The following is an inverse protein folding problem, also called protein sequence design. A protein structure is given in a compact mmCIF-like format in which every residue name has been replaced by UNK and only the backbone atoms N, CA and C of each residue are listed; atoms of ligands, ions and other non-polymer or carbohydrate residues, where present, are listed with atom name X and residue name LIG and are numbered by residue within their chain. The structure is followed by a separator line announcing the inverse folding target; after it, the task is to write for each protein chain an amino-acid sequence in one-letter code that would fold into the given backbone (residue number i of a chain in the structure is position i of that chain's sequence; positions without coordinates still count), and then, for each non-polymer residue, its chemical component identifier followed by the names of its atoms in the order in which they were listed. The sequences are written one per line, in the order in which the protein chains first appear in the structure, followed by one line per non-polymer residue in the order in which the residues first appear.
data_IF_273882273349
#
_entry.id   IF_273882273349
#
_cell.length_a   1.000
_cell.length_b   1.000
_cell.length_c   1.000
_cell.angle_alpha   90.00
_cell.angle_beta   90.00
_cell.angle_gamma   90.00
#
_symmetry.space_group_name_H-M   'P 1'
#
loop_
_entity.id
_entity.type
_entity.pdbx_description
1 polymer ?
#
# COMPACT_ATOMS: atom_id res chain seq x y z
N UNK A 1 -1.29 -34.24 -3.29
CA UNK A 1 -2.95 -34.22 -3.96
C UNK A 1 -3.26 -33.13 -3.11
N UNK A 2 -2.91 -32.94 -1.49
CA UNK A 2 -3.81 -31.68 -0.26
C UNK A 2 -3.12 -30.43 -0.90
N UNK A 3 -1.99 -30.03 -2.10
CA UNK A 3 -2.17 -29.04 -2.49
C UNK A 3 -2.62 -28.33 -3.56
N UNK A 4 -3.49 -28.99 -4.71
CA UNK A 4 -4.73 -28.84 -4.95
C UNK A 4 -5.94 -28.19 -4.18
N UNK A 5 -6.28 -29.00 -3.28
CA UNK A 5 -7.38 -28.45 -2.62
C UNK A 5 -7.09 -27.20 -1.34
N UNK A 6 -5.96 -26.76 -1.16
CA UNK A 6 -5.45 -25.92 -0.53
C UNK A 6 -5.34 -24.79 -1.37
N UNK A 7 -5.08 -24.74 -2.80
CA UNK A 7 -4.66 -24.00 -3.33
C UNK A 7 -6.15 -23.45 -3.99
N UNK A 8 -7.14 -23.58 -4.08
CA UNK A 8 -8.45 -23.83 -4.72
C UNK A 8 -9.42 -22.93 -3.66
N UNK A 9 -8.79 -23.40 -2.26
CA UNK A 9 -9.56 -22.90 -0.91
C UNK A 9 -9.40 -21.14 -0.53
N UNK A 10 -7.73 -21.03 -0.85
CA UNK A 10 -6.82 -20.17 -0.82
C UNK A 10 -7.34 -18.81 -1.60
N UNK A 11 -8.09 -19.53 -2.89
CA UNK A 11 -8.69 -18.80 -4.13
C UNK A 11 -9.76 -18.33 -3.31
N UNK A 12 -10.80 -19.55 -3.65
CA UNK A 12 -11.73 -18.80 -3.05
C UNK A 12 -11.96 -17.60 -1.85
N UNK A 13 -11.13 -18.07 -0.61
CA UNK A 13 -11.35 -16.99 0.54
C UNK A 13 -10.73 -15.96 -0.16
N UNK A 14 -9.43 -15.63 -1.06
CA UNK A 14 -8.94 -14.48 -1.45
C UNK A 14 -10.39 -13.58 -2.65
N UNK A 15 -11.24 -14.55 -3.43
CA UNK A 15 -12.29 -14.00 -4.17
C UNK A 15 -13.21 -13.27 -3.39
N UNK A 16 -13.62 -13.95 -1.92
CA UNK A 16 -14.79 -13.65 -1.10
C UNK A 16 -13.95 -12.04 -0.27
N UNK A 17 -12.86 -11.72 0.01
CA UNK A 17 -12.09 -11.02 0.95
C UNK A 17 -11.93 -9.61 -0.53
N UNK A 18 -12.02 -10.11 -1.68
CA UNK A 18 -12.18 -8.86 -2.71
C UNK A 18 -13.38 -8.46 -2.94
N UNK A 19 -14.33 -9.42 -2.80
CA UNK A 19 -15.44 -9.11 -3.60
C UNK A 19 -16.39 -8.16 -2.03
N UNK A 20 -16.05 -8.79 -0.72
CA UNK A 20 -16.06 -7.66 0.30
C UNK A 20 -15.37 -6.51 0.30
N UNK A 21 -14.03 -6.18 -0.13
CA UNK A 21 -12.95 -5.17 -0.19
C UNK A 21 -14.34 -3.80 -1.52
N UNK A 22 -14.65 -4.62 -2.31
CA UNK A 22 -15.36 -3.94 -3.27
C UNK A 22 -16.38 -3.57 -2.96
N UNK A 23 -17.29 -4.02 -2.34
CA UNK A 23 -18.84 -3.72 -1.64
C UNK A 23 -18.33 -2.54 -0.45
N UNK A 24 -17.51 -2.80 0.06
CA UNK A 24 -16.69 -1.62 1.10
C UNK A 24 -16.65 -0.27 0.29
N UNK A 25 -16.04 -0.65 -0.66
CA UNK A 25 -16.00 0.58 -1.88
C UNK A 25 -16.62 1.38 -2.00
N UNK A 26 -18.23 0.71 -2.63
CA UNK A 26 -19.23 1.53 -2.75
C UNK A 26 -20.30 1.87 -1.54
N UNK A 27 -19.96 1.33 -0.51
CA UNK A 27 -20.89 1.27 0.74
C UNK A 27 -21.06 2.59 1.54
N UNK A 28 -18.99 2.26 1.58
CA UNK A 28 -18.84 3.27 2.71
C UNK A 28 -18.09 4.59 1.93
N UNK A 29 -18.52 5.65 2.86
CA UNK A 29 -17.52 6.52 2.06
C UNK A 29 -16.08 6.95 2.62
N UNK A 30 -15.35 7.66 1.95
CA UNK A 30 -14.07 8.50 2.23
C UNK A 30 -13.77 8.96 3.20
N UNK A 31 -12.88 8.65 3.67
CA UNK A 31 -12.87 9.36 5.62
C UNK A 31 -11.47 9.88 4.97
N UNK A 32 -11.10 11.07 5.41
CA UNK A 32 -10.33 11.99 5.26
C UNK A 32 -9.53 12.25 6.07
N UNK A 33 -10.19 11.90 7.77
CA UNK A 33 -9.53 11.70 9.09
C UNK A 33 -8.86 10.61 8.69
N UNK A 34 -8.61 9.50 8.09
CA UNK A 34 -7.87 8.29 8.22
C UNK A 34 -7.06 8.11 7.12
N UNK A 35 -5.64 7.92 8.02
CA UNK A 35 -4.06 8.03 6.83
C UNK A 35 -3.61 6.26 7.01
N UNK A 36 -3.17 6.07 6.02
CA UNK A 36 -2.71 4.58 6.15
C UNK A 36 -0.92 5.06 5.66
N UNK A 37 -0.85 4.13 6.46
CA UNK A 37 1.16 4.24 6.17
C UNK A 37 1.94 2.97 5.83
N UNK A 38 2.91 2.80 5.04
CA UNK A 38 3.11 1.46 4.43
C UNK A 38 4.82 1.50 4.29
N UNK A 39 5.79 1.14 4.27
CA UNK A 39 7.25 1.58 4.09
C UNK A 39 7.80 -0.75 3.98
N UNK A 40 8.24 -0.90 2.81
CA UNK A 40 8.37 -2.06 2.57
C UNK A 40 7.51 -2.95 2.46
N UNK A 41 6.38 -2.53 1.70
CA UNK A 41 5.27 -3.64 1.35
C UNK A 41 5.17 -3.99 3.51
N UNK A 42 5.28 -3.20 4.01
CA UNK A 42 4.56 -3.46 5.31
C UNK A 42 5.51 -4.51 6.01
N UNK A 43 6.53 -4.26 5.49
CA UNK A 43 8.07 -5.22 6.60
C UNK A 43 8.64 -4.59 7.71
N UNK A 44 8.80 -2.96 7.43
CA UNK A 44 9.49 -2.46 8.41
C UNK A 44 8.56 -1.28 8.48
N UNK A 45 9.24 -0.74 9.78
CA UNK A 45 8.43 0.89 10.02
C UNK A 45 9.87 1.50 10.22
N UNK A 46 10.16 1.93 8.76
CA UNK A 46 11.55 2.59 8.26
C UNK A 46 11.13 3.80 7.11
N UNK A 47 12.01 4.57 6.74
CA UNK A 47 11.96 5.34 5.53
C UNK A 47 11.39 6.58 5.66
N UNK A 48 10.92 6.88 4.16
CA UNK A 48 9.96 8.12 4.48
C UNK A 48 8.94 7.92 5.12
N UNK A 49 7.66 7.00 5.00
CA UNK A 49 6.49 6.44 5.46
C UNK A 49 7.22 6.71 7.09
N UNK A 50 7.54 6.44 7.54
CA UNK A 50 8.21 6.37 8.90
C UNK A 50 8.01 7.56 9.71
N UNK A 51 9.36 8.71 8.80
CA UNK A 51 9.60 9.86 8.88
C UNK A 51 8.50 10.60 9.15
N UNK A 52 7.40 10.47 7.86
CA UNK A 52 6.65 11.86 8.00
C UNK A 52 5.01 11.67 9.17
N UNK A 53 5.21 9.85 9.54
CA UNK A 53 4.22 9.49 10.57
C UNK A 53 5.07 10.24 12.02
N UNK A 54 6.14 10.07 12.18
CA UNK A 54 6.80 10.48 13.14
C UNK A 54 6.68 12.03 13.32
N UNK A 55 6.43 12.88 12.07
CA UNK A 55 6.95 14.22 12.14
C UNK A 55 5.17 14.86 12.28
N UNK A 56 4.57 13.90 12.03
CA UNK A 56 2.72 14.49 12.50
C UNK A 56 2.55 14.26 14.43
N UNK A 57 3.28 12.55 14.60
CA UNK A 57 3.12 12.92 16.04
C UNK A 57 4.11 14.23 16.77
N UNK A 58 4.62 14.34 15.95
CA UNK A 58 5.38 15.76 16.96
C UNK A 58 5.26 17.10 16.81
N UNK A 59 3.82 17.13 15.78
CA UNK A 59 2.86 17.84 15.62
C UNK A 59 2.08 17.88 16.07
N UNK A 60 1.37 16.73 16.81
CA UNK A 60 0.48 16.26 17.57
C UNK A 60 -0.68 15.43 16.45
N UNK A 61 -0.65 15.86 15.61
CA UNK A 61 -1.52 15.05 14.17
C UNK A 61 -2.29 14.22 14.16
N UNK A 62 -1.43 13.09 14.98
CA UNK A 62 -1.89 11.86 15.22
C UNK A 62 -3.02 11.48 16.42
N UNK A 63 -3.27 13.29 17.28
CA UNK A 63 -4.57 13.14 17.66
C UNK A 63 -6.03 13.53 16.94
N UNK A 64 -5.67 14.32 15.91
CA UNK A 64 -6.47 14.85 15.29
C UNK A 64 -6.73 13.75 13.63
N UNK A 65 -6.04 12.61 13.47
CA UNK A 65 -5.89 12.07 12.69
C UNK A 65 -6.06 10.66 12.69
N UNK A 66 -6.57 9.99 11.95
CA UNK A 66 -6.52 8.20 12.32
C UNK A 66 -5.68 7.90 12.22
N UNK A 67 -4.37 7.88 12.27
CA UNK A 67 -3.20 6.74 11.31
C UNK A 67 -3.14 5.58 11.62
N UNK A 68 -2.65 4.78 10.50
CA UNK A 68 -2.68 3.32 10.33
C UNK A 68 -1.61 2.98 10.03
N UNK A 69 -0.59 2.61 10.69
CA UNK A 69 0.53 1.51 10.23
C UNK A 69 0.32 0.24 9.32
N UNK A 70 0.61 0.04 8.10
CA UNK A 70 0.38 -1.55 7.71
C UNK A 70 1.72 -2.13 8.31
N UNK A 71 1.64 -3.00 8.88
CA UNK A 71 3.27 -3.98 9.74
C UNK A 71 3.00 -5.60 9.80
N UNK A 72 3.97 -6.61 9.26
CA UNK A 72 3.74 -7.56 9.99
C UNK A 72 4.04 -7.68 11.10
N UNK A 73 5.47 -6.91 11.85
CA UNK A 73 5.62 -7.55 12.91
C UNK A 73 4.84 -6.98 14.02
N UNK A 74 4.48 -7.38 15.10
CA UNK A 74 3.41 -6.36 15.83
C UNK A 74 3.89 -6.14 16.83
N UNK A 75 5.50 -6.48 17.45
CA UNK A 75 5.87 -6.14 18.47
C UNK A 75 7.06 -4.82 18.04
N UNK A 76 7.14 -4.36 16.74
CA UNK A 76 7.79 -2.87 16.93
C UNK A 76 7.02 -2.03 17.12
N UNK A 77 7.71 -1.20 18.16
CA UNK A 77 7.20 -0.01 19.35
C UNK A 77 7.03 1.01 18.02
N UNK A 78 6.22 1.79 17.72
CA UNK A 78 5.59 2.80 17.17
C UNK A 78 5.01 4.19 18.47
N UNK A 79 5.70 5.11 17.86
CA UNK A 79 5.20 6.54 18.64
C UNK A 79 3.90 7.33 18.74
N UNK A 80 3.90 7.69 19.20
CA UNK A 80 2.40 8.33 19.19
C UNK A 80 0.82 7.51 19.06
N UNK A 81 -0.39 7.34 18.66
CA UNK A 81 -1.66 7.20 18.76
C UNK A 81 -1.70 6.26 16.95
N UNK A 82 -0.89 5.63 16.32
CA UNK A 82 -0.92 4.78 15.22
C UNK A 82 -1.51 3.33 16.14
N UNK A 83 -2.52 2.93 14.91
CA UNK A 83 -3.03 1.48 15.05
C UNK A 83 -2.03 0.35 13.93
N UNK A 84 -1.54 -0.78 14.29
CA UNK A 84 -1.06 -1.56 13.88
C UNK A 84 -1.86 -2.43 12.58
N UNK A 85 -1.69 -2.64 11.85
CA UNK A 85 -2.52 -3.92 10.84
C UNK A 85 -1.82 -4.41 10.12
N UNK A 86 -2.36 -5.97 9.88
CA UNK A 86 -1.81 -6.83 8.98
C UNK A 86 -2.19 -6.95 7.54
N UNK A 87 -1.63 -7.02 6.41
CA UNK A 87 -1.64 -7.59 5.61
C UNK A 87 -2.76 -8.30 4.94
N UNK A 88 -2.76 -9.22 5.55
CA UNK A 88 -3.59 -10.58 5.39
C UNK A 88 -4.92 -10.24 5.98
N UNK A 89 -5.13 -9.39 6.57
CA UNK A 89 -6.14 -9.20 7.62
C UNK A 89 -7.80 -8.22 6.66
N UNK A 90 -8.76 -9.06 6.99
CA UNK A 90 -9.97 -8.10 6.54
C UNK A 90 -9.67 -6.31 6.72
N UNK A 91 -9.34 -6.36 7.79
CA UNK A 91 -8.82 -4.71 8.33
C UNK A 91 -8.26 -4.20 7.68
N UNK A 92 -7.05 -5.02 6.97
CA UNK A 92 -6.51 -4.06 5.66
C UNK A 92 -6.90 -3.78 4.97
N UNK A 93 -8.07 -4.44 4.01
CA UNK A 93 -8.89 -4.38 2.97
C UNK A 93 -9.76 -3.27 3.04
N UNK A 94 -10.45 -3.42 4.10
CA UNK A 94 -11.46 -2.68 4.88
C UNK A 94 -10.68 -0.83 5.02
N UNK A 95 -9.98 -0.99 5.45
CA UNK A 95 -8.85 0.65 5.64
C UNK A 95 -8.50 1.48 4.45
N UNK A 96 -8.41 0.43 3.49
CA UNK A 96 -7.68 0.70 1.82
C UNK A 96 -9.17 1.08 1.50
N UNK A 97 -10.21 0.60 1.44
CA UNK A 97 -11.64 1.41 0.96
C UNK A 97 -12.16 2.12 1.59
N UNK A 98 -11.60 2.99 2.88
CA UNK A 98 -12.61 4.06 3.53
C UNK A 98 -11.33 5.30 4.02
N UNK A 99 -10.03 4.85 3.66
CA UNK A 99 -8.75 6.01 3.81
C UNK A 99 -8.61 6.82 2.92
N UNK A 100 -8.59 8.20 3.33
CA UNK A 100 -8.43 9.62 2.53
C UNK A 100 -7.16 9.49 1.78
N UNK A 101 -6.63 9.02 2.71
CA UNK A 101 -5.03 9.44 2.48
C UNK A 101 -4.26 8.10 2.56
N UNK A 102 -3.42 7.72 1.59
CA UNK A 102 -2.20 6.73 1.63
C UNK A 102 -0.96 7.17 1.93
N UNK A 103 0.22 6.79 2.43
CA UNK A 103 1.59 7.25 2.32
C UNK A 103 2.19 5.90 2.22
N UNK A 104 2.88 5.71 0.96
CA UNK A 104 4.15 4.04 0.60
C UNK A 104 5.20 4.51 -0.12
N UNK A 105 6.18 3.82 0.04
CA UNK A 105 7.60 3.89 -0.62
C UNK A 105 7.49 2.86 -1.49
N UNK A 106 6.13 2.02 -1.72
CA UNK A 106 6.53 1.05 -2.50
C UNK A 106 4.85 1.03 -3.62
N UNK A 107 4.96 -0.05 -4.37
CA UNK A 107 3.96 -0.69 -4.99
C UNK A 107 2.89 -0.87 -4.37
N UNK A 108 1.69 -0.56 -4.42
CA UNK A 108 0.61 -1.46 -3.77
C UNK A 108 0.20 -2.29 -4.93
N UNK A 109 -0.72 -3.36 -4.65
CA UNK A 109 -0.98 -4.44 -5.44
C UNK A 109 -1.89 -4.06 -6.16
N UNK A 110 -2.11 -4.48 -7.43
CA UNK A 110 -3.83 -3.94 -8.18
C UNK A 110 -4.63 -4.20 -7.97
N UNK A 111 -5.15 -4.68 -6.79
CA UNK A 111 -6.44 -4.94 -6.28
C UNK A 111 -6.66 -4.52 -5.76
N UNK A 112 -5.93 -3.72 -5.03
CA UNK A 112 -6.17 -2.34 -4.15
C UNK A 112 -6.49 -0.84 -4.95
N UNK A 113 -7.29 -0.36 -5.33
CA UNK A 113 -8.06 0.21 -6.51
C UNK A 113 -8.34 1.56 -5.80
N UNK A 114 -7.81 2.39 -5.89
CA UNK A 114 -7.44 3.65 -5.61
C UNK A 114 -9.23 4.32 -5.94
N UNK A 115 -9.43 5.43 -4.77
CA UNK A 115 -10.60 5.77 -4.89
C UNK A 115 -10.66 7.58 -5.31
N UNK A 116 -11.18 8.01 -6.09
CA UNK A 116 -11.03 9.42 -6.82
C UNK A 116 -10.80 10.62 -5.38
N UNK A 117 -11.39 10.65 -4.28
CA UNK A 117 -11.69 11.24 -3.14
C UNK A 117 -10.33 10.61 -2.18
N UNK A 118 -9.40 10.02 -2.64
CA UNK A 118 -8.25 9.42 -2.15
C UNK A 118 -7.12 10.03 -2.48
N UNK A 119 -6.32 10.62 -1.76
CA UNK A 119 -4.65 10.37 -2.12
C UNK A 119 -3.77 9.81 -1.67
N UNK A 120 -3.18 9.61 -2.71
CA UNK A 120 -2.09 8.06 -2.72
C UNK A 120 -0.87 9.33 -3.15
N UNK A 121 0.24 9.07 -1.70
CA UNK A 121 1.25 9.66 -1.89
C UNK A 121 2.58 8.50 -1.88
N UNK A 122 3.04 8.42 -3.20
CA UNK A 122 4.27 7.43 -2.77
C UNK A 122 5.28 8.79 -2.98
N UNK A 123 6.31 7.92 -2.08
CA UNK A 123 7.42 8.31 -1.95
C UNK A 123 8.76 7.94 -2.33
N UNK A 124 8.76 6.40 -2.48
CA UNK A 124 9.45 5.94 -2.93
C UNK A 124 10.82 5.38 -2.02
N UNK A 125 11.96 5.51 -2.13
CA UNK A 125 12.80 4.93 -1.69
C UNK A 125 14.52 4.99 -1.85
N UNK A 126 14.49 6.10 -2.60
CA UNK A 126 15.98 6.70 -3.07
C UNK A 126 16.06 7.12 -4.53
N UNK A 127 17.20 7.68 -5.25
CA UNK A 127 17.19 8.41 -6.10
C UNK A 127 17.85 6.79 -6.66
N UNK A 128 17.22 6.93 -7.90
CA UNK A 128 17.95 5.46 -8.91
C UNK A 128 19.06 5.56 -9.50
N UNK A 129 19.79 4.76 -9.11
CA UNK A 129 21.04 4.16 -9.96
C UNK A 129 21.07 3.72 -10.82
N UNK A 130 20.35 2.48 -10.73
CA UNK A 130 19.95 1.57 -11.60
C UNK A 130 18.88 1.76 -12.78
N UNK A 131 18.44 1.36 -14.09
CA UNK A 131 17.39 1.63 -15.01
C UNK A 131 16.40 0.80 -13.88
N UNK A 132 15.16 1.63 -14.00
CA UNK A 132 13.99 0.65 -13.11
C UNK A 132 12.35 1.02 -14.23
N UNK A 133 11.65 -0.24 -13.94
CA UNK A 133 10.28 0.21 -14.22
C UNK A 133 10.50 0.37 -15.92
N UNK A 134 9.98 1.21 -16.16
CA UNK A 134 9.74 1.69 -17.89
C UNK A 134 10.91 1.73 -18.78
N UNK A 135 12.00 1.95 -18.31
CA UNK A 135 13.35 2.42 -18.28
C UNK A 135 14.10 0.37 -18.76
N UNK A 136 13.92 -0.48 -18.31
CA UNK A 136 14.09 -1.93 -17.83
C UNK A 136 14.03 -2.74 -19.22
N UNK A 137 14.73 -3.19 -19.60
CA UNK A 137 15.11 -4.04 -20.95
C UNK A 137 14.43 -5.38 -21.28
N UNK A 138 14.88 -5.75 -19.68
CA UNK A 138 14.42 -7.68 -19.26
C UNK A 138 14.16 -7.46 -18.45
N UNK A 139 13.03 -8.24 -17.85
CA UNK A 139 12.93 -8.95 -16.47
C UNK A 139 12.79 -10.17 -16.39
N UNK A 140 13.29 -10.73 -15.40
CA UNK A 140 13.61 -12.30 -14.58
C UNK A 140 13.29 -12.26 -13.57
N UNK A 141 11.62 -11.87 -13.20
CA UNK A 141 10.62 -12.41 -11.70
C UNK A 141 10.00 -12.93 -12.15
N UNK A 142 9.91 -13.46 -11.08
CA UNK A 142 9.13 -14.93 -10.71
C UNK A 142 7.65 -14.12 -10.86
N UNK A 143 6.65 -14.56 -11.65
CA UNK A 143 5.09 -14.56 -11.77
C UNK A 143 4.95 -12.85 -12.88
N UNK A 144 6.26 -12.44 -13.39
CA UNK A 144 5.66 -11.57 -14.48
C UNK A 144 5.98 -12.20 -15.75
N UNK A 145 4.95 -12.33 -17.09
CA UNK A 145 5.47 -12.82 -17.80
C UNK A 145 6.26 -12.84 -19.19
N UNK A 146 6.51 -11.21 -18.93
CA UNK A 146 7.45 -10.01 -19.86
C UNK A 146 7.43 -8.87 -19.55
N UNK A 147 8.60 -8.67 -20.42
CA UNK A 147 8.69 -6.85 -19.98
C UNK A 147 7.90 -6.11 -20.49
N UNK A 148 6.78 -6.24 -21.42
CA UNK A 148 5.66 -5.67 -21.89
C UNK A 148 4.65 -5.29 -20.75
N UNK A 149 4.59 -6.70 -20.36
CA UNK A 149 3.32 -6.43 -19.30
C UNK A 149 3.67 -6.17 -17.80
N UNK A 150 4.83 -6.41 -17.20
CA UNK A 150 5.53 -5.73 -16.30
C UNK A 150 5.16 -4.05 -16.38
N UNK A 151 6.24 -3.64 -17.81
CA UNK A 151 5.92 -1.86 -17.65
C UNK A 151 4.56 -1.58 -18.14
N UNK A 152 3.65 -2.19 -18.41
CA UNK A 152 1.94 -1.52 -18.65
C UNK A 152 1.87 -1.60 -17.17
N UNK A 153 2.17 -3.08 -16.23
CA UNK A 153 1.22 -3.02 -15.15
C UNK A 153 2.12 -1.72 -13.77
N UNK A 154 3.67 -1.49 -14.38
CA UNK A 154 4.13 -0.19 -13.57
C UNK A 154 3.04 1.09 -14.30
N UNK A 155 2.99 1.30 -15.42
CA UNK A 155 2.76 2.58 -16.02
C UNK A 155 0.55 2.75 -14.77
N UNK A 156 0.27 1.68 -14.89
CA UNK A 156 -0.46 1.83 -14.25
C UNK A 156 -0.74 2.19 -12.96
N UNK A 157 -0.20 1.12 -12.34
CA UNK A 157 0.44 1.33 -10.88
C UNK A 157 0.42 3.02 -10.39
N UNK A 158 1.64 3.14 -11.51
CA UNK A 158 2.22 4.82 -11.36
C UNK A 158 1.09 5.91 -11.34
N UNK A 159 -0.07 6.21 -12.95
CA UNK A 159 -1.52 6.51 -12.73
C UNK A 159 -2.19 6.69 -11.73
N UNK A 160 -1.97 5.73 -10.26
CA UNK A 160 -2.71 5.86 -9.55
C UNK A 160 -1.77 6.62 -8.55
N UNK A 161 -0.59 7.20 -8.38
CA UNK A 161 0.00 8.06 -7.56
C UNK A 161 -0.63 9.49 -7.84
N UNK A 162 -1.28 10.38 -6.94
CA UNK A 162 -1.52 11.53 -6.56
C UNK A 162 -0.17 12.78 -6.73
N UNK A 163 0.46 12.03 -5.80
CA UNK A 163 2.01 12.97 -5.85
C UNK A 163 3.35 11.90 -5.49
N UNK A 164 3.88 12.46 -6.10
CA UNK A 164 5.66 11.48 -5.87
C UNK A 164 6.64 12.73 -5.23
N UNK A 165 7.16 12.27 -4.58
CA UNK A 165 8.35 12.26 -3.83
C UNK A 165 9.71 12.77 -4.77
N UNK A 166 10.15 13.56 -5.00
CA UNK A 166 11.46 13.58 -5.87
C UNK A 166 12.82 14.10 -4.66
N UNK A 167 13.86 13.13 -4.82
CA UNK A 167 14.85 13.78 -3.65
C UNK A 167 15.91 15.12 -4.29
N UNK A 168 15.52 15.72 -5.66
CA UNK A 168 16.15 16.25 -6.51
C UNK A 168 15.48 16.91 -6.92
N UNK A 169 16.37 18.24 -7.87
CA UNK A 169 15.09 19.44 -8.21
C UNK A 169 15.81 19.62 -9.46
#
# INVERSE_FOLDING_TARGET
MPGKLMKIIKNCIKAVVLLGYRACIRIFPVRQDVILFESNLGRNYTGNPRAIYEEMVRQGLDKKYRCYFILEDRNTVLPGAAKKVKRTRFRYFFLFAVAGIWVSDSRLPMYIRKRPKCRYIQTWHGTPLKKLALDMDTVFMAGETGIEEYKKNFYDNAQTWDYLVSQNH
#
